data_IF_891069510608
#
_entry.id   IF_891069510608
#
_cell.length_a   1.000
_cell.length_b   1.000
_cell.length_c   1.000
_cell.angle_alpha   90.00
_cell.angle_beta   90.00
_cell.angle_gamma   90.00
#
_symmetry.space_group_name_H-M   'P 1'
#
loop_
_entity.id
_entity.type
_entity.pdbx_description
1 polymer ?
#
# COMPACT_ATOMS: atom_id res chain seq x y z
N UNK A 1 0.87 10.30 -4.49
CA UNK A 1 1.51 11.12 -3.54
C UNK A 1 1.22 12.66 -3.39
N UNK A 2 1.19 12.94 -4.45
CA UNK A 2 1.23 14.52 -5.14
C UNK A 2 -0.35 15.34 -4.35
N UNK A 3 -1.23 14.31 -4.75
CA UNK A 3 -2.65 14.47 -4.04
C UNK A 3 -2.74 14.77 -2.83
N UNK A 4 -2.17 13.29 -2.15
CA UNK A 4 -2.31 13.12 -0.59
C UNK A 4 -1.25 14.30 -0.38
N UNK A 5 -0.64 14.72 -0.33
CA UNK A 5 0.16 15.97 0.28
C UNK A 5 -0.64 17.59 -0.01
N UNK A 6 -1.28 17.22 -1.44
CA UNK A 6 -2.03 18.46 -1.34
C UNK A 6 -3.15 18.77 -0.76
N UNK A 7 -3.93 17.75 -0.44
CA UNK A 7 -5.00 17.40 0.14
C UNK A 7 -4.66 17.70 1.77
N UNK A 8 -3.56 17.03 2.39
CA UNK A 8 -3.34 16.61 3.89
C UNK A 8 -3.10 18.58 4.08
N UNK A 9 -2.08 19.19 2.81
CA UNK A 9 -1.60 20.72 3.46
C UNK A 9 -2.70 21.33 3.09
N UNK A 10 -3.72 21.11 2.12
CA UNK A 10 -4.68 21.79 1.89
C UNK A 10 -5.95 21.66 3.17
N UNK A 11 -6.07 20.18 4.19
CA UNK A 11 -6.37 20.94 5.51
C UNK A 11 -6.02 21.20 6.52
N UNK A 12 -4.52 20.77 6.30
CA UNK A 12 -3.76 22.21 7.33
C UNK A 12 -4.08 23.18 7.38
N UNK A 13 -3.94 23.75 5.79
CA UNK A 13 -4.06 25.28 5.38
C UNK A 13 -5.77 25.38 6.18
N UNK A 14 -6.94 24.85 6.28
CA UNK A 14 -8.21 24.72 6.39
C UNK A 14 -8.31 24.63 8.04
N UNK A 15 -7.64 23.64 8.55
CA UNK A 15 -7.53 23.42 10.11
C UNK A 15 -7.06 24.80 10.28
N UNK A 16 -6.32 25.40 10.25
CA UNK A 16 -5.34 26.65 10.61
C UNK A 16 -6.07 27.57 10.38
N UNK A 17 -6.67 27.97 8.85
CA UNK A 17 -8.29 28.91 8.89
C UNK A 17 -9.03 28.55 9.77
N UNK A 18 -9.34 27.52 10.20
CA UNK A 18 -10.91 27.45 11.12
C UNK A 18 -9.90 28.13 12.85
N UNK A 19 -8.83 27.57 12.49
CA UNK A 19 -8.02 28.19 14.06
C UNK A 19 -7.80 29.66 14.40
N UNK A 20 -7.54 30.35 13.05
CA UNK A 20 -6.67 31.68 12.95
C UNK A 20 -8.11 32.59 13.16
N UNK A 21 -9.20 32.27 13.26
CA UNK A 21 -10.27 33.27 13.26
C UNK A 21 -10.18 33.87 14.68
N UNK A 22 -9.63 33.48 15.74
CA UNK A 22 -9.66 33.81 17.15
C UNK A 22 -8.34 35.02 17.54
N UNK A 23 -7.33 34.72 17.16
CA UNK A 23 -6.10 35.49 16.84
C UNK A 23 -5.73 36.37 15.72
N UNK A 24 -6.76 36.92 14.67
CA UNK A 24 -6.16 37.63 13.56
C UNK A 24 -5.42 37.20 12.71
N UNK A 25 -5.07 36.16 12.68
CA UNK A 25 -3.63 35.44 11.70
C UNK A 25 -3.60 35.25 10.78
N UNK A 26 -4.60 35.66 9.51
CA UNK A 26 -5.55 35.52 8.26
C UNK A 26 -4.23 35.28 7.47
N UNK A 27 -3.50 36.25 7.64
CA UNK A 27 -1.75 36.81 7.22
C UNK A 27 -0.90 35.65 7.16
N UNK A 28 -0.56 34.88 8.24
CA UNK A 28 -0.16 33.53 8.11
C UNK A 28 -0.25 32.50 7.36
N UNK A 29 -2.03 32.39 7.31
CA UNK A 29 -2.81 31.46 6.49
C UNK A 29 -2.31 31.79 4.92
N UNK A 30 -2.31 32.98 4.32
CA UNK A 30 -2.40 33.41 3.07
C UNK A 30 -1.11 33.47 2.43
N UNK A 31 0.14 33.54 3.62
CA UNK A 31 1.32 33.01 3.03
C UNK A 31 1.67 31.18 2.58
N UNK A 32 1.19 30.68 4.13
CA UNK A 32 1.04 29.46 3.93
C UNK A 32 0.63 28.83 2.74
N UNK A 33 -0.38 29.13 2.55
CA UNK A 33 -1.58 28.53 1.22
C UNK A 33 -0.39 28.86 -0.21
N UNK A 34 -0.18 30.32 0.02
CA UNK A 34 0.91 31.07 -1.57
C UNK A 34 1.60 30.29 -1.43
N UNK A 35 2.85 29.97 -0.39
CA UNK A 35 3.75 29.20 -0.17
C UNK A 35 3.64 27.82 -0.77
N UNK A 36 3.09 27.05 -0.49
CA UNK A 36 2.29 25.67 -1.07
C UNK A 36 1.90 25.98 -2.19
N UNK A 37 0.75 26.84 -2.69
CA UNK A 37 0.66 26.74 -4.48
C UNK A 37 1.73 26.68 -5.11
N UNK A 38 3.05 27.76 -4.90
CA UNK A 38 3.90 28.02 -5.67
C UNK A 38 4.88 27.07 -5.24
N UNK A 39 5.21 26.16 -4.34
CA UNK A 39 5.73 24.83 -4.38
C UNK A 39 5.30 23.38 -5.62
N UNK A 40 3.66 23.83 -5.72
CA UNK A 40 3.30 22.74 -6.28
C UNK A 40 3.38 23.14 -7.96
N UNK A 41 3.88 24.67 -8.73
CA UNK A 41 4.16 24.82 -9.56
C UNK A 41 5.04 24.36 -10.29
N UNK A 42 5.91 24.07 -9.69
CA UNK A 42 7.16 23.04 -10.69
C UNK A 42 6.76 22.08 -10.83
N UNK A 43 6.18 21.12 -9.96
CA UNK A 43 5.59 19.73 -10.08
C UNK A 43 4.75 19.82 -11.14
N UNK A 44 3.55 20.12 -11.20
CA UNK A 44 2.30 20.64 -12.17
C UNK A 44 3.09 21.35 -13.55
N UNK A 45 3.66 22.02 -13.36
CA UNK A 45 4.67 21.96 -14.94
C UNK A 45 5.33 20.94 -15.35
N UNK A 46 6.22 20.13 -14.43
CA UNK A 46 6.85 19.10 -15.01
C UNK A 46 5.97 18.04 -15.69
N UNK A 47 4.82 17.89 -14.61
CA UNK A 47 3.62 16.72 -15.31
C UNK A 47 3.09 17.23 -16.94
N UNK A 48 2.74 18.54 -16.72
CA UNK A 48 1.97 19.19 -17.95
C UNK A 48 3.23 18.38 -19.31
N UNK A 49 4.60 19.47 -19.07
CA UNK A 49 5.78 18.83 -19.69
C UNK A 49 6.09 17.43 -20.43
N UNK A 50 5.84 16.97 -19.70
CA UNK A 50 6.15 15.08 -19.85
C UNK A 50 4.92 14.34 -20.24
N UNK A 51 3.48 14.76 -19.79
CA UNK A 51 2.30 13.87 -19.78
C UNK A 51 1.43 14.38 -20.72
N UNK A 52 1.35 15.51 -20.90
CA UNK A 52 0.43 16.90 -21.34
C UNK A 52 -0.82 17.08 -20.44
N UNK A 53 -0.39 16.80 -19.40
CA UNK A 53 -1.29 17.15 -18.21
C UNK A 53 -1.25 17.46 -16.52
N UNK A 54 -1.66 18.10 -15.99
CA UNK A 54 -1.21 18.76 -15.18
C UNK A 54 -1.28 17.84 -13.72
N UNK A 55 -2.14 16.43 -13.79
CA UNK A 55 -2.61 14.95 -13.11
C UNK A 55 -1.36 14.57 -14.09
N UNK A 56 -0.65 13.87 -13.10
CA UNK A 56 0.37 12.58 -13.51
C UNK A 56 -0.39 11.09 -14.23
N UNK A 57 0.26 10.78 -15.15
CA UNK A 57 -0.48 9.58 -16.01
C UNK A 57 -0.98 8.29 -15.51
N UNK A 58 -0.17 8.20 -14.02
CA UNK A 58 -0.90 7.25 -12.72
C UNK A 58 -1.97 7.41 -12.37
N UNK A 59 -2.04 9.23 -11.69
CA UNK A 59 -3.43 9.19 -11.22
C UNK A 59 -4.83 10.15 -12.38
N UNK A 60 -4.19 10.12 -13.67
CA UNK A 60 -5.11 9.98 -14.66
C UNK A 60 -6.20 8.53 -14.62
N UNK A 61 -5.15 7.51 -14.75
CA UNK A 61 -5.88 5.86 -14.30
C UNK A 61 -6.47 6.04 -13.56
N UNK A 62 -6.38 6.32 -12.27
CA UNK A 62 -6.93 5.91 -11.05
C UNK A 62 -8.23 6.83 -10.63
N UNK A 63 -8.48 7.91 -11.45
CA UNK A 63 -9.24 8.81 -11.51
C UNK A 63 -10.49 8.13 -12.52
N UNK A 64 -9.37 7.85 -13.95
CA UNK A 64 -10.19 7.34 -14.83
C UNK A 64 -10.75 5.80 -14.36
N UNK A 65 -9.94 4.65 -13.64
CA UNK A 65 -11.45 3.65 -13.33
C UNK A 65 -11.75 3.79 -12.20
N UNK A 66 -11.85 5.00 -11.13
CA UNK A 66 -12.98 5.48 -10.60
C UNK A 66 -14.33 5.97 -11.84
N UNK A 67 -13.93 6.68 -12.75
CA UNK A 67 -14.94 6.55 -13.40
C UNK A 67 -15.66 5.84 -14.32
N UNK A 68 -14.37 4.83 -14.77
CA UNK A 68 -15.43 3.73 -15.65
C UNK A 68 -16.03 2.62 -14.86
N UNK A 69 -15.69 2.62 -13.59
CA UNK A 69 -16.68 1.81 -12.64
C UNK A 69 -17.80 2.29 -12.56
N UNK A 70 -18.12 3.45 -13.04
CA UNK A 70 -19.35 4.81 -12.99
C UNK A 70 -20.41 4.17 -14.34
N UNK A 71 -20.36 2.84 -14.75
CA UNK A 71 -21.15 2.19 -15.90
C UNK A 71 -22.26 1.74 -14.77
N UNK A 72 -22.46 1.84 -14.09
CA UNK A 72 -23.55 1.49 -12.83
C UNK A 72 -23.23 1.58 -11.81
N UNK A 73 -22.38 1.48 -11.10
CA UNK A 73 -22.33 1.51 -9.35
C UNK A 73 -22.72 2.43 -8.57
N UNK A 74 -23.90 2.54 -7.97
CA UNK A 74 -24.29 3.73 -7.03
C UNK A 74 -22.96 4.38 -5.88
N UNK A 75 -23.54 5.25 -5.53
CA UNK A 75 -22.51 5.47 -4.70
C UNK A 75 -22.24 5.37 -3.49
N UNK A 76 -23.17 4.09 -3.20
CA UNK A 76 -22.89 3.26 -1.85
C UNK A 76 -22.26 2.31 -2.30
N UNK A 77 -21.82 1.81 -3.30
CA UNK A 77 -20.66 0.87 -3.64
C UNK A 77 -19.12 1.03 -3.61
N UNK A 78 -19.13 2.79 -4.07
CA UNK A 78 -17.70 4.01 -4.10
C UNK A 78 -17.32 3.62 -2.74
N UNK A 79 -18.30 4.07 -1.69
CA UNK A 79 -18.40 4.13 -0.42
C UNK A 79 -17.31 3.09 0.51
N UNK A 80 -18.13 1.43 0.22
CA UNK A 80 -18.04 0.49 0.59
C UNK A 80 -16.26 0.20 -0.47
N UNK A 81 -16.01 0.36 -1.57
CA UNK A 81 -14.07 0.29 -2.23
C UNK A 81 -13.82 1.32 -1.15
N UNK A 82 -13.42 2.57 -1.13
CA UNK A 82 -13.61 3.04 -0.24
C UNK A 82 -12.69 2.91 1.37
N UNK A 83 -14.16 2.50 2.05
CA UNK A 83 -14.45 2.32 3.36
C UNK A 83 -13.40 0.39 3.34
N UNK A 84 -13.10 -0.46 2.68
CA UNK A 84 -12.46 -1.28 2.56
C UNK A 84 -11.02 -0.75 1.86
N UNK A 85 -10.46 0.28 1.15
CA UNK A 85 -9.09 0.30 0.98
C UNK A 85 -8.59 0.89 2.57
N UNK A 86 -9.31 1.97 2.53
CA UNK A 86 -9.15 2.69 4.41
C UNK A 86 -8.83 1.30 5.02
N UNK A 87 -9.43 0.24 5.41
CA UNK A 87 -9.37 -0.71 6.13
C UNK A 87 -8.41 -1.04 5.77
N UNK A 88 -7.54 -1.93 4.53
CA UNK A 88 -6.08 -2.14 4.34
C UNK A 88 -4.97 -1.90 4.43
N UNK A 89 -4.95 -0.09 4.48
CA UNK A 89 -4.10 0.91 4.76
C UNK A 89 -3.79 0.90 5.81
N UNK A 90 -5.25 0.67 7.30
CA UNK A 90 -4.92 0.52 8.56
C UNK A 90 -4.72 -0.80 9.34
N UNK A 91 -5.23 -1.81 8.95
CA UNK A 91 -5.65 -3.03 9.46
C UNK A 91 -4.68 -4.43 8.79
N UNK A 92 -4.76 -4.15 7.28
CA UNK A 92 -4.42 -5.47 6.26
C UNK A 92 -5.33 -5.75 4.87
N UNK A 93 -4.23 -5.94 4.37
CA UNK A 93 -4.61 -5.97 2.62
C UNK A 93 -5.97 -7.91 2.50
N UNK A 94 -5.57 -8.75 3.63
CA UNK A 94 -5.76 -9.73 3.02
C UNK A 94 -7.02 -10.54 3.94
N UNK A 95 -8.10 -9.56 4.59
CA UNK A 95 -8.66 -10.20 5.49
C UNK A 95 -10.22 -10.37 5.27
N UNK A 96 -10.32 -11.59 5.44
CA UNK A 96 -11.87 -12.25 5.35
C UNK A 96 -12.96 -11.48 6.03
N UNK A 97 -14.06 -11.23 5.61
CA UNK A 97 -15.35 -10.61 5.69
C UNK A 97 -15.48 -10.42 7.41
N UNK A 98 -15.28 -11.57 8.83
CA UNK A 98 -14.82 -11.90 9.61
C UNK A 98 -13.86 -10.54 10.25
N UNK A 99 -12.57 -10.70 9.89
CA UNK A 99 -12.22 -9.85 10.18
C UNK A 99 -12.40 -7.76 10.11
N UNK A 100 -13.57 -7.79 9.17
CA UNK A 100 -13.64 -6.07 9.06
C UNK A 100 -14.82 -6.29 10.18
N UNK A 101 -14.88 -7.12 10.74
CA UNK A 101 -16.59 -7.51 11.90
C UNK A 101 -15.58 -7.22 13.13
N UNK A 102 -14.93 -7.90 13.01
CA UNK A 102 -13.94 -7.70 14.52
C UNK A 102 -13.15 -6.36 14.96
N UNK A 103 -12.86 -5.30 13.71
CA UNK A 103 -12.14 -4.77 13.82
C UNK A 103 -13.59 -3.29 13.68
N UNK A 104 -14.52 -3.35 13.29
CA UNK A 104 -16.01 -2.17 12.99
C UNK A 104 -15.99 -2.45 14.62
N UNK A 105 -16.36 -3.70 15.41
CA UNK A 105 -16.30 -3.81 17.08
C UNK A 105 -15.56 -3.14 17.94
N UNK A 106 -13.92 -3.45 16.73
CA UNK A 106 -13.08 -2.26 18.02
C UNK A 106 -13.33 -0.68 17.70
N UNK A 107 -13.32 -0.44 16.96
CA UNK A 107 -13.64 0.90 16.70
C UNK A 107 -14.91 1.54 17.34
N UNK A 108 -15.64 0.76 17.19
CA UNK A 108 -17.18 1.33 18.27
C UNK A 108 -17.16 1.10 19.60
N UNK A 109 -16.37 -0.35 19.85
CA UNK A 109 -16.19 -0.34 21.13
C UNK A 109 -14.97 0.12 22.27
N UNK A 110 -14.26 1.07 21.76
CA UNK A 110 -13.22 2.26 21.44
C UNK A 110 -14.21 3.51 22.32
N UNK A 111 -14.88 3.85 21.18
CA UNK A 111 -15.52 4.91 20.88
C UNK A 111 -16.90 5.20 22.40
N UNK A 112 -17.53 3.58 22.44
CA UNK A 112 -18.20 3.45 23.65
C UNK A 112 -17.69 3.04 24.90
N UNK A 113 -16.94 2.55 25.08
CA UNK A 113 -16.27 1.84 26.37
C UNK A 113 -15.55 3.47 27.05
N UNK A 114 -15.35 4.50 25.86
CA UNK A 114 -14.73 5.50 26.56
C UNK A 114 -16.04 6.77 27.48
N UNK A 115 -17.11 6.03 27.37
CA UNK A 115 -18.32 6.92 28.37
C UNK A 115 -17.98 6.31 29.31
N UNK A 116 -17.70 5.07 29.23
CA UNK A 116 -18.22 4.13 30.61
C UNK A 116 -16.68 4.33 31.92
N UNK A 117 -15.82 3.67 31.32
CA UNK A 117 -14.42 3.95 32.67
C UNK A 117 -13.37 3.14 31.81
N UNK A 118 -12.22 4.22 32.48
CA UNK A 118 -11.02 3.98 31.67
C UNK A 118 -10.59 2.93 31.95
N UNK A 119 -10.29 1.99 32.87
CA UNK A 119 -9.78 0.57 33.25
C UNK A 119 -10.76 -0.55 32.52
N UNK A 120 -11.56 -0.26 32.13
CA UNK A 120 -12.53 -1.33 31.72
C UNK A 120 -12.01 -1.20 30.05
N UNK A 121 -12.32 0.02 29.31
CA UNK A 121 -11.65 0.48 28.47
C UNK A 121 -10.34 -0.50 27.99
N UNK A 122 -9.30 -0.27 29.10
CA UNK A 122 -7.66 -0.54 28.85
C UNK A 122 -7.65 -1.74 28.44
N UNK A 123 -8.59 -2.98 29.44
CA UNK A 123 -8.91 -4.61 29.54
C UNK A 123 -9.35 -4.75 28.11
N UNK A 124 -10.37 -4.17 27.68
CA UNK A 124 -10.53 -4.93 26.38
C UNK A 124 -9.92 -4.20 25.51
N UNK A 125 -8.97 -3.34 25.25
CA UNK A 125 -8.19 -2.83 24.23
C UNK A 125 -7.37 -3.92 24.81
N UNK A 126 -6.52 -4.48 25.58
CA UNK A 126 -5.74 -5.20 25.92
C UNK A 126 -6.08 -6.52 25.00
N UNK A 127 -6.80 -7.12 25.68
CA UNK A 127 -7.57 -8.52 25.38
C UNK A 127 -7.77 -8.46 23.89
N UNK A 128 -8.37 -7.44 22.79
CA UNK A 128 -8.48 -7.29 21.57
C UNK A 128 -7.05 -7.64 20.94
N UNK A 129 -6.26 -6.39 21.32
CA UNK A 129 -5.08 -6.21 20.92
C UNK A 129 -4.10 -7.90 21.04
N UNK A 130 -4.21 -8.53 22.05
CA UNK A 130 -3.75 -9.52 21.88
C UNK A 130 -4.37 -10.78 21.31
N UNK A 131 -5.63 -10.83 21.51
CA UNK A 131 -6.31 -11.45 20.47
C UNK A 131 -6.05 -11.39 18.79
N UNK A 132 -5.99 -9.78 18.47
CA UNK A 132 -5.40 -9.68 17.25
C UNK A 132 -4.06 -9.89 16.74
N UNK A 133 -2.94 -9.75 17.96
CA UNK A 133 -1.66 -10.33 17.61
C UNK A 133 -1.43 -11.65 17.31
N UNK A 134 -2.17 -12.70 18.54
CA UNK A 134 -2.37 -14.30 18.33
C UNK A 134 -2.67 -14.39 16.90
N UNK A 135 -3.61 -13.46 16.59
CA UNK A 135 -4.64 -13.87 14.79
C UNK A 135 -3.39 -13.32 14.23
N UNK A 136 -2.42 -12.34 14.11
CA UNK A 136 -1.77 -11.71 12.92
C UNK A 136 -0.75 -12.98 13.16
N UNK A 137 -0.34 -13.71 14.72
CA UNK A 137 0.76 -14.24 14.33
C UNK A 137 0.85 -15.82 13.59
N UNK A 138 -0.24 -16.19 13.77
CA UNK A 138 -1.10 -17.02 13.49
C UNK A 138 -1.14 -17.36 11.97
N UNK A 139 -1.60 -15.80 11.27
CA UNK A 139 -1.87 -15.65 10.13
C UNK A 139 -0.57 -15.19 9.15
N UNK A 140 1.08 -14.60 9.67
CA UNK A 140 2.10 -15.03 9.20
C UNK A 140 2.92 -16.01 9.16
N UNK A 141 2.56 -17.07 10.21
CA UNK A 141 2.88 -18.70 10.41
C UNK A 141 2.01 -19.16 8.51
N UNK A 142 1.35 -19.14 8.73
CA UNK A 142 0.48 -19.34 7.28
C UNK A 142 0.67 -18.85 6.12
N UNK A 143 0.77 -17.34 6.29
CA UNK A 143 0.70 -16.58 4.75
C UNK A 143 1.49 -15.40 4.99
N UNK A 144 2.99 -15.69 4.94
CA UNK A 144 4.12 -14.62 5.44
C UNK A 144 4.08 -13.65 4.28
N UNK A 145 3.26 -13.65 3.25
CA UNK A 145 4.03 -12.64 2.16
C UNK A 145 2.58 -11.78 2.74
N UNK A 146 1.66 -11.93 3.15
CA UNK A 146 0.36 -10.86 2.91
C UNK A 146 0.23 -10.21 3.92
N UNK A 147 0.88 -10.39 4.93
CA UNK A 147 0.97 -9.34 6.24
C UNK A 147 1.75 -8.16 6.83
N UNK A 148 2.45 -7.80 6.21
CA UNK A 148 3.65 -6.63 6.27
C UNK A 148 2.61 -5.76 5.89
N UNK A 149 1.36 -5.62 6.00
CA UNK A 149 0.60 -4.51 5.22
C UNK A 149 -0.19 -3.84 6.26
N UNK A 150 -0.58 -2.70 6.81
CA UNK A 150 -1.52 -2.26 7.43
C UNK A 150 -0.17 -1.44 9.07
N UNK A 151 -1.22 -0.34 9.14
CA UNK A 151 -0.69 0.79 10.12
C UNK A 151 -0.51 -0.19 11.21
N UNK A 152 -1.59 -0.02 11.90
CA UNK A 152 -1.78 -0.49 13.41
C UNK A 152 -0.52 -2.31 13.76
N UNK A 153 -1.04 -2.99 12.54
CA UNK A 153 -0.44 -4.31 12.66
C UNK A 153 1.40 -4.10 12.73
N UNK A 154 1.96 -3.40 11.97
CA UNK A 154 2.55 -2.95 12.13
C UNK A 154 3.98 -1.88 13.19
N UNK A 155 3.06 -0.69 13.52
CA UNK A 155 3.22 0.43 14.74
C UNK A 155 2.21 0.08 15.53
N UNK A 156 1.77 -1.09 16.52
CA UNK A 156 0.64 -0.75 16.91
C UNK A 156 0.53 -0.39 18.28
N UNK A 157 1.75 0.48 18.60
CA UNK A 157 1.92 1.45 19.62
C UNK A 157 1.00 2.99 19.22
N UNK A 158 1.17 3.23 18.16
CA UNK A 158 -0.15 4.30 17.30
C UNK A 158 -0.94 4.34 18.23
N UNK A 159 -1.85 3.04 19.02
CA UNK A 159 -3.33 3.03 19.19
C UNK A 159 -3.14 3.59 20.97
N UNK A 160 -1.93 3.97 21.10
CA UNK A 160 -1.64 5.14 22.56
C UNK A 160 -2.20 6.22 22.34
N UNK A 161 -2.46 7.04 21.42
CA UNK A 161 -2.71 8.02 21.31
C UNK A 161 -4.28 8.26 21.36
N UNK A 162 -5.17 6.85 21.36
CA UNK A 162 -6.55 7.19 22.08
C UNK A 162 -6.58 7.31 23.52
N UNK A 163 -5.72 7.14 24.16
CA UNK A 163 -5.39 7.43 25.54
C UNK A 163 -5.42 8.89 26.23
N UNK A 164 -4.87 9.73 25.31
CA UNK A 164 -4.24 10.96 25.49
C UNK A 164 -4.62 11.86 24.93
N UNK A 165 -5.98 11.24 23.45
CA UNK A 165 -7.26 12.29 22.95
C UNK A 165 -7.99 13.10 24.01
N UNK A 166 -8.57 12.56 25.28
CA UNK A 166 -9.75 13.37 25.78
C UNK A 166 -9.04 14.75 26.59
N UNK A 167 -7.47 14.21 27.37
CA UNK A 167 -6.32 15.29 27.85
C UNK A 167 -6.00 16.00 27.00
N UNK A 168 -6.04 15.56 25.95
CA UNK A 168 -5.54 16.73 25.17
C UNK A 168 -6.63 17.72 24.49
N UNK A 169 -7.70 17.48 23.85
CA UNK A 169 -9.07 18.31 24.08
C UNK A 169 -9.04 18.82 24.89
N UNK A 170 -9.30 18.52 26.06
CA UNK A 170 -9.08 19.59 27.31
C UNK A 170 -8.39 20.67 27.28
N UNK A 171 -7.47 20.44 27.17
CA UNK A 171 -6.01 21.19 27.92
C UNK A 171 -6.17 22.37 26.50
N UNK A 172 -5.97 23.91 26.98
CA UNK A 172 -6.41 24.48 25.72
C UNK A 172 -5.03 25.40 25.93
N UNK A 173 -4.11 24.99 26.29
CA UNK A 173 -2.62 25.44 26.07
C UNK A 173 -1.88 24.33 24.97
N UNK A 174 -2.56 23.63 24.90
CA UNK A 174 -1.79 22.20 23.91
C UNK A 174 -2.53 22.76 22.28
N UNK A 175 -2.36 23.55 22.39
CA UNK A 175 -2.84 24.28 20.39
C UNK A 175 -2.15 23.82 19.87
N UNK A 176 -0.83 23.42 19.85
CA UNK A 176 -0.07 23.31 18.46
C UNK A 176 -0.05 21.90 18.16
N UNK A 177 -0.65 21.29 19.56
CA UNK A 177 -0.49 19.50 19.68
C UNK A 177 -1.75 19.35 18.95
N UNK A 178 -2.76 20.05 19.19
CA UNK A 178 -4.22 19.98 18.66
C UNK A 178 -3.86 20.25 17.36
N UNK A 179 -3.55 20.56 16.59
CA UNK A 179 -3.52 21.49 14.84
C UNK A 179 -2.88 20.22 14.60
N UNK A 180 -1.57 19.76 14.85
CA UNK A 180 -0.60 18.37 14.60
C UNK A 180 -1.14 17.24 14.46
N UNK A 181 -2.26 17.32 15.40
CA UNK A 181 -3.20 15.65 15.56
C UNK A 181 -4.25 15.63 14.52
N UNK A 182 -5.00 16.87 14.47
CA UNK A 182 -5.95 16.74 13.50
C UNK A 182 -5.49 16.88 12.03
N UNK A 183 -4.73 17.79 11.67
CA UNK A 183 -4.04 17.96 10.64
C UNK A 183 -3.39 16.18 10.47
N UNK A 184 -2.71 15.15 11.06
CA UNK A 184 -2.17 14.06 11.12
C UNK A 184 -3.79 13.21 10.28
N UNK A 185 -4.41 13.27 11.73
CA UNK A 185 -5.34 12.33 11.47
C UNK A 185 -6.68 12.73 9.90
N UNK A 186 -6.57 14.07 9.46
CA UNK A 186 -7.01 14.49 8.41
C UNK A 186 -6.27 14.10 7.13
N UNK A 187 -5.06 13.81 7.25
CA UNK A 187 -4.11 13.17 6.25
C UNK A 187 -4.27 11.70 6.28
N UNK A 188 -4.54 11.00 7.21
CA UNK A 188 -4.91 10.03 7.23
C UNK A 188 -5.92 9.29 6.33
N UNK A 189 -7.37 10.42 6.99
CA UNK A 189 -8.16 9.97 6.86
C UNK A 189 -8.63 10.28 4.86
N UNK A 190 -8.55 11.81 4.44
CA UNK A 190 -8.30 11.87 3.16
C UNK A 190 -7.15 10.74 2.19
N UNK A 191 -6.15 10.36 2.93
CA UNK A 191 -5.22 9.28 2.22
C UNK A 191 -6.26 7.86 1.88
N UNK A 192 -6.81 8.04 2.85
CA UNK A 192 -8.12 6.30 3.06
C UNK A 192 -8.69 6.64 1.73
N UNK A 193 -9.55 8.24 1.48
CA UNK A 193 -10.32 8.11 0.43
C UNK A 193 -9.97 7.94 -0.96
N UNK A 194 -8.44 8.51 -0.67
CA UNK A 194 -7.85 9.07 -2.19
C UNK A 194 -7.27 8.33 -2.53
N UNK A 195 -6.55 6.92 -2.09
CA UNK A 195 -6.39 5.75 -2.30
C UNK A 195 -6.83 5.52 -3.47
N UNK A 196 -6.29 5.07 -4.72
CA UNK A 196 -6.89 3.78 -5.53
C UNK A 196 -7.10 2.61 -4.93
N UNK A 197 -7.81 2.02 -6.05
CA UNK A 197 -8.39 0.32 -5.32
C UNK A 197 -7.44 -0.67 -5.41
N UNK A 198 -6.55 -0.65 -6.52
CA UNK A 198 -5.17 -1.29 -6.49
C UNK A 198 -4.00 -0.85 -5.38
N UNK A 199 -4.40 0.78 -5.11
CA UNK A 199 -2.96 1.20 -4.37
C UNK A 199 -3.02 0.81 -2.76
N UNK A 200 -3.83 0.40 -2.11
CA UNK A 200 -4.37 -0.45 -0.85
C UNK A 200 -2.88 -1.26 -0.61
N UNK A 201 -3.15 -2.18 -2.19
CA UNK A 201 -2.27 -3.35 -2.19
C UNK A 201 -1.10 -3.61 -2.19
N UNK A 202 -0.94 -2.45 -3.25
CA UNK A 202 0.67 -2.34 -3.77
C UNK A 202 1.51 -1.64 -3.17
N UNK A 203 0.75 -0.35 -2.20
CA UNK A 203 1.81 0.42 -1.47
C UNK A 203 1.37 0.44 0.06
N UNK A 204 0.31 0.05 0.32
CA UNK A 204 0.10 -0.34 1.70
C UNK A 204 0.15 0.95 2.98
N UNK A 205 0.81 1.07 4.03
CA UNK A 205 0.76 1.88 5.19
C UNK A 205 1.73 2.82 4.98
N UNK A 206 2.67 2.31 3.53
CA UNK A 206 3.33 3.68 3.18
C UNK A 206 2.79 4.81 2.87
N UNK A 207 1.46 5.01 2.71
CA UNK A 207 0.64 5.95 2.23
C UNK A 207 1.09 6.96 3.65
N UNK A 208 0.88 6.43 4.90
CA UNK A 208 0.59 6.60 6.11
C UNK A 208 2.14 7.22 6.85
N UNK A 209 3.24 6.97 5.82
CA UNK A 209 4.60 7.34 6.36
C UNK A 209 4.78 8.97 6.77
N UNK A 210 4.09 10.04 6.03
CA UNK A 210 3.94 11.42 6.24
C UNK A 210 3.65 11.61 7.62
N UNK A 211 2.32 10.94 8.10
CA UNK A 211 1.90 11.46 9.41
C UNK A 211 2.67 10.43 10.54
N UNK A 212 3.18 9.73 10.24
CA UNK A 212 3.86 8.28 11.35
C UNK A 212 4.87 9.46 12.26
N UNK A 213 5.64 10.26 12.06
CA UNK A 213 6.33 11.06 13.13
C UNK A 213 5.46 11.98 14.24
N UNK A 214 4.55 12.26 13.85
CA UNK A 214 3.49 13.30 14.85
C UNK A 214 2.76 11.85 15.22
N UNK A 215 2.13 10.76 14.88
CA UNK A 215 1.72 9.64 15.29
C UNK A 215 2.39 9.35 16.41
N UNK A 216 3.95 9.14 16.57
CA UNK A 216 4.73 8.59 17.78
C UNK A 216 4.74 9.65 18.42
N UNK A 217 5.11 10.74 18.14
CA UNK A 217 5.16 12.00 19.32
C UNK A 217 3.69 12.10 20.01
N UNK A 218 2.54 11.66 19.67
CA UNK A 218 1.47 11.71 20.32
C UNK A 218 1.30 10.56 21.07
N UNK A 219 1.47 9.21 20.48
CA UNK A 219 1.87 8.25 21.25
C UNK A 219 2.53 8.05 22.80
N UNK A 220 3.74 9.03 22.37
CA UNK A 220 4.57 9.09 23.96
C UNK A 220 4.23 10.41 24.66
N UNK A 221 3.49 11.12 24.15
CA UNK A 221 2.75 12.06 25.03
C UNK A 221 1.40 11.76 25.43
N UNK A 222 0.91 10.71 24.86
CA UNK A 222 -0.64 10.46 25.68
C UNK A 222 0.27 9.31 27.03
N UNK A 223 0.90 8.08 26.74
CA UNK A 223 1.76 7.88 27.64
C UNK A 223 2.25 9.03 29.09
N UNK A 224 2.91 9.66 28.96
CA UNK A 224 3.22 10.72 29.32
C UNK A 224 2.03 11.11 30.33
N UNK A 225 0.53 11.53 29.84
CA UNK A 225 -0.46 11.63 30.44
C UNK A 225 -0.88 10.71 31.53
N UNK A 226 -1.11 9.16 30.62
CA UNK A 226 -1.25 8.42 31.75
C UNK A 226 -0.64 7.77 33.11
N UNK A 227 0.82 8.58 32.63
CA UNK A 227 1.76 8.35 33.84
C UNK A 227 0.96 9.34 35.31
N UNK A 228 0.46 10.48 34.70
CA UNK A 228 0.01 11.30 36.03
C UNK A 228 -1.13 10.97 36.26
N UNK A 229 -1.82 10.09 35.35
CA UNK A 229 -3.48 9.79 35.76
C UNK A 229 -3.61 8.41 36.61
N UNK A 230 -3.13 7.53 36.21
CA UNK A 230 -3.27 6.13 36.35
C UNK A 230 -2.73 5.18 38.00
N UNK A 231 -2.95 4.78 38.12
CA UNK A 231 -2.90 3.73 39.44
C UNK A 231 -2.03 2.70 39.17
N UNK A 232 -1.43 2.63 38.39
CA UNK A 232 -0.66 1.67 37.36
C UNK A 232 0.28 1.78 36.61
N UNK A 233 1.43 3.43 36.56
CA UNK A 233 1.96 3.30 35.61
C UNK A 233 3.12 2.67 35.15
N UNK A 234 3.67 2.08 35.50
CA UNK A 234 4.43 0.88 35.15
C UNK A 234 3.83 -0.45 34.42
N UNK A 235 2.64 -0.77 34.37
CA UNK A 235 1.63 -1.61 33.35
C UNK A 235 1.49 -0.86 32.07
N UNK A 236 1.44 0.58 32.04
CA UNK A 236 1.42 1.31 30.92
C UNK A 236 2.58 1.01 30.04
N UNK A 237 3.23 1.55 30.87
CA UNK A 237 5.00 1.79 30.21
C UNK A 237 5.67 0.40 29.89
N UNK A 238 5.07 -0.51 30.41
CA UNK A 238 5.56 -2.63 29.77
C UNK A 238 4.78 -2.56 28.85
N UNK A 239 3.04 -2.29 28.86
CA UNK A 239 2.75 -2.58 27.52
C UNK A 239 3.24 -1.45 26.22
N UNK A 240 3.42 -0.50 26.72
CA UNK A 240 4.00 0.16 25.96
C UNK A 240 5.12 -0.35 25.26
N UNK A 241 5.98 -0.56 25.74
CA UNK A 241 7.33 -1.16 25.89
C UNK A 241 7.33 -2.26 24.70
N UNK A 242 6.25 -2.93 25.43
CA UNK A 242 5.94 -4.77 24.41
C UNK A 242 5.72 -4.38 23.00
N UNK A 243 4.18 -3.34 22.76
CA UNK A 243 4.03 -3.26 21.43
C UNK A 243 5.46 -2.16 20.92
N UNK A 244 6.14 -1.39 21.28
CA UNK A 244 7.50 -1.05 20.14
C UNK A 244 8.16 -2.24 20.33
N UNK A 245 8.60 -3.28 21.09
CA UNK A 245 9.37 -4.57 20.82
C UNK A 245 8.75 -5.77 19.95
N UNK A 246 7.39 -5.63 19.49
CA UNK A 246 6.84 -5.69 18.50
C UNK A 246 6.43 -5.17 17.26
N UNK A 247 6.45 -3.85 16.98
CA UNK A 247 6.94 -3.17 15.95
C UNK A 247 8.26 -3.32 15.63
N UNK A 248 9.35 -3.66 16.09
CA UNK A 248 10.68 -3.80 16.01
C UNK A 248 10.58 -4.89 15.51
N UNK A 249 10.19 -5.94 15.97
CA UNK A 249 10.38 -7.43 15.14
C UNK A 249 9.63 -7.86 13.94
N UNK A 250 8.44 -6.73 14.26
CA UNK A 250 7.65 -7.26 12.43
C UNK A 250 8.39 -5.99 11.56
N UNK A 251 8.73 -4.92 11.51
CA UNK A 251 10.02 -4.62 10.86
C UNK A 251 11.38 -5.18 10.48
N UNK A 252 11.72 -6.12 11.45
CA UNK A 252 12.79 -6.70 11.70
C UNK A 252 12.43 -8.20 10.21
N UNK A 253 11.79 -8.86 10.67
CA UNK A 253 10.94 -9.88 9.81
C UNK A 253 11.10 -9.19 8.24
N UNK A 254 10.08 -8.05 7.94
CA UNK A 254 10.05 -7.08 6.98
C UNK A 254 11.55 -6.65 5.92
N UNK A 255 12.13 -6.60 6.78
CA UNK A 255 13.41 -5.94 6.13
C UNK A 255 14.34 -7.74 5.66
N UNK A 256 13.96 -8.76 6.02
CA UNK A 256 14.39 -9.89 5.84
C UNK A 256 13.83 -10.50 4.69
N UNK A 257 12.15 -10.21 4.58
CA UNK A 257 11.80 -10.62 3.40
C UNK A 257 11.95 -9.51 2.43
N UNK A 258 11.95 -8.31 2.36
CA UNK A 258 12.99 -7.29 1.34
C UNK A 258 14.15 -7.75 0.91
N UNK A 259 14.87 -8.54 1.69
CA UNK A 259 16.19 -8.72 0.88
C UNK A 259 15.99 -9.58 0.44
N UNK A 260 15.09 -10.87 0.66
CA UNK A 260 14.93 -12.05 -0.43
C UNK A 260 14.22 -11.75 -1.71
N UNK A 261 13.27 -10.87 -1.30
CA UNK A 261 12.69 -9.98 -2.33
C UNK A 261 13.74 -9.51 -3.43
N UNK A 262 14.79 -8.65 -2.85
CA UNK A 262 15.10 -7.98 -3.71
C UNK A 262 16.53 -8.68 -4.42
N UNK A 263 17.22 -9.98 -3.61
CA UNK A 263 17.58 -11.40 -4.23
C UNK A 263 17.08 -11.40 -5.42
N UNK A 264 16.04 -12.09 -5.30
CA UNK A 264 15.40 -13.14 -6.35
C UNK A 264 15.09 -11.82 -7.14
N UNK A 265 14.93 -11.03 -7.27
CA UNK A 265 14.77 -10.05 -8.55
C UNK A 265 16.14 -9.08 -8.82
N UNK A 266 17.32 -9.41 -8.10
CA UNK A 266 18.54 -9.24 -9.36
C UNK A 266 19.12 -10.45 -9.65
N UNK A 267 18.45 -11.39 -9.43
CA UNK A 267 18.60 -13.09 -10.19
C UNK A 267 17.82 -12.75 -11.09
N UNK A 268 16.46 -12.64 -11.36
CA UNK A 268 15.94 -12.34 -12.70
C UNK A 268 16.16 -11.46 -13.47
N UNK A 269 16.44 -10.44 -12.98
CA UNK A 269 17.20 -9.19 -13.49
C UNK A 269 18.72 -9.88 -14.53
N UNK A 270 19.34 -10.46 -13.93
CA UNK A 270 20.91 -11.50 -14.64
C UNK A 270 20.12 -11.91 -15.64
N UNK A 271 19.37 -12.84 -15.20
CA UNK A 271 18.82 -13.71 -16.21
C UNK A 271 18.32 -13.35 -17.34
N UNK A 272 17.80 -11.64 -17.39
CA UNK A 272 17.09 -11.51 -18.33
C UNK A 272 18.16 -10.23 -19.27
N UNK A 273 18.75 -9.96 -18.57
CA UNK A 273 20.31 -9.55 -18.79
C UNK A 273 21.16 -10.57 -19.91
N UNK A 274 21.08 -12.01 -19.66
CA UNK A 274 22.14 -12.96 -20.68
C UNK A 274 20.95 -13.48 -21.44
N UNK A 275 19.69 -13.35 -21.29
CA UNK A 275 18.52 -13.49 -23.07
C UNK A 275 18.90 -12.69 -23.88
N UNK A 276 19.41 -13.55 -24.69
CA UNK A 276 19.97 -12.83 -26.31
C UNK A 276 18.49 -11.92 -27.03
N UNK A 277 17.24 -12.55 -26.67
CA UNK A 277 16.24 -11.80 -27.34
C UNK A 277 15.83 -10.52 -26.96
N UNK A 278 15.83 -9.53 -27.92
CA UNK A 278 15.07 -8.31 -27.12
C UNK A 278 13.79 -8.14 -26.64
N UNK A 279 13.18 -9.35 -27.03
CA UNK A 279 11.57 -9.03 -26.71
C UNK A 279 11.33 -10.03 -26.08
N UNK A 280 10.46 -9.92 -24.75
CA UNK A 280 10.28 -10.35 -23.96
C UNK A 280 8.82 -10.20 -23.50
N UNK A 281 8.55 -11.72 -23.15
CA UNK A 281 6.60 -11.94 -23.13
C UNK A 281 6.37 -12.73 -21.85
N UNK A 282 5.48 -11.76 -21.08
CA UNK A 282 5.12 -12.84 -19.82
C UNK A 282 4.08 -12.34 -19.12
N UNK A 283 3.17 -12.79 -18.56
CA UNK A 283 2.04 -12.94 -17.82
C UNK A 283 2.21 -12.02 -16.59
N UNK A 284 3.40 -11.81 -15.98
CA UNK A 284 3.56 -10.85 -14.79
C UNK A 284 3.33 -9.62 -15.37
N UNK A 285 2.77 -8.59 -14.99
CA UNK A 285 2.82 -7.08 -15.62
C UNK A 285 3.64 -6.19 -14.46
N UNK A 286 4.28 -7.24 -13.62
CA UNK A 286 4.83 -6.92 -12.56
C UNK A 286 6.66 -6.87 -12.93
N UNK A 287 6.73 -7.93 -13.75
CA UNK A 287 8.25 -8.32 -14.71
C UNK A 287 8.71 -7.42 -15.20
N UNK A 288 8.37 -6.17 -15.60
CA UNK A 288 8.56 -5.14 -16.52
C UNK A 288 8.90 -4.01 -15.73
N UNK A 289 7.94 -3.55 -14.65
CA UNK A 289 8.33 -2.86 -13.38
C UNK A 289 9.17 -3.01 -12.98
N UNK A 290 9.73 -4.17 -12.07
CA UNK A 290 10.44 -5.04 -11.67
C UNK A 290 12.33 -4.75 -12.28
N UNK A 291 12.04 -4.68 -13.40
CA UNK A 291 13.00 -4.85 -14.31
C UNK A 291 13.44 -3.27 -15.30
N UNK A 292 13.19 -2.62 -14.97
CA UNK A 292 12.86 -1.33 -15.18
C UNK A 292 14.31 -0.71 -15.71
N UNK A 293 15.17 -0.90 -15.02
CA UNK A 293 16.81 -1.07 -16.05
C UNK A 293 17.06 -1.31 -16.91
N UNK A 294 16.34 -2.28 -17.29
CA UNK A 294 16.22 -2.84 -18.87
C UNK A 294 15.45 -2.41 -19.60
N UNK A 295 14.64 -1.54 -19.58
CA UNK A 295 13.83 -0.60 -20.63
C UNK A 295 13.58 -0.15 -21.73
N UNK A 296 15.33 0.35 -21.45
CA UNK A 296 15.75 1.09 -23.34
C UNK A 296 16.49 -0.63 -23.97
N UNK A 297 16.49 -1.80 -23.29
CA UNK A 297 17.22 -2.81 -23.68
C UNK A 297 16.43 -4.33 -24.30
N UNK A 298 15.11 -3.82 -23.65
CA UNK A 298 14.13 -5.21 -24.42
C UNK A 298 12.97 -4.24 -24.13
N UNK A 299 11.93 -5.29 -25.25
CA UNK A 299 10.72 -4.84 -25.18
C UNK A 299 9.55 -5.59 -24.36
N UNK A 300 9.01 -5.14 -23.30
CA UNK A 300 8.36 -6.21 -22.52
C UNK A 300 6.81 -6.18 -23.50
N UNK A 301 6.44 -7.09 -23.78
CA UNK A 301 4.54 -7.13 -23.64
C UNK A 301 4.36 -8.26 -22.60
N UNK A 302 3.12 -7.48 -21.50
CA UNK A 302 2.43 -8.43 -21.07
C UNK A 302 1.34 -9.25 -21.97
N UNK A 303 1.00 -10.40 -21.55
CA UNK A 303 -0.33 -11.24 -21.99
C UNK A 303 -0.89 -11.33 -20.58
N UNK A 304 -1.81 -11.17 -20.45
CA UNK A 304 -3.38 -11.28 -19.73
C UNK A 304 -4.05 -12.66 -19.94
N UNK A 305 -4.08 -12.82 -21.45
CA UNK A 305 -5.00 -14.32 -21.06
C UNK A 305 -4.24 -14.87 -23.10
N UNK A 306 -5.31 -15.99 -23.04
CA UNK A 306 -4.53 -16.84 -24.41
C UNK A 306 -5.16 -16.64 -25.56
N UNK A 307 -6.06 -15.53 -25.74
CA UNK A 307 -6.37 -14.90 -26.97
C UNK A 307 -5.44 -13.64 -26.98
N UNK A 308 -4.82 -13.18 -26.27
CA UNK A 308 -3.93 -11.85 -26.35
C UNK A 308 -2.39 -12.78 -26.46
N UNK A 309 -1.84 -13.91 -25.99
CA UNK A 309 -0.86 -14.22 -26.44
C UNK A 309 -0.80 -14.50 -27.81
N UNK A 310 -2.05 -15.37 -28.08
CA UNK A 310 -2.56 -15.58 -29.58
C UNK A 310 -2.57 -14.45 -30.82
N UNK A 311 -2.67 -13.12 -30.50
CA UNK A 311 -2.74 -12.00 -31.20
C UNK A 311 -1.63 -11.64 -31.24
N UNK A 312 -0.45 -11.45 -30.25
CA UNK A 312 1.14 -11.35 -30.73
C UNK A 312 1.41 -11.95 -31.24
N UNK A 313 1.56 -13.43 -30.63
CA UNK A 313 2.30 -14.59 -32.22
C UNK A 313 1.99 -13.92 -33.22
N UNK A 314 0.59 -14.28 -33.41
CA UNK A 314 0.21 -13.78 -34.83
C UNK A 314 0.88 -12.67 -35.78
N UNK A 315 1.09 -11.53 -34.62
CA UNK A 315 1.65 -10.07 -34.94
C UNK A 315 3.45 -10.58 -35.35
N UNK A 316 3.80 -11.23 -34.54
CA UNK A 316 5.25 -11.56 -34.39
C UNK A 316 5.78 -12.49 -35.98
N UNK A 317 5.15 -13.39 -36.14
CA UNK A 317 4.67 -14.21 -37.46
C UNK A 317 4.64 -13.62 -38.79
N UNK A 318 3.76 -12.64 -38.95
CA UNK A 318 3.46 -11.38 -39.63
C UNK A 318 4.50 -10.30 -39.88
N UNK A 319 5.46 -9.91 -38.85
CA UNK A 319 6.59 -9.28 -38.67
C UNK A 319 8.08 -9.49 -38.82
N UNK A 320 7.87 -11.63 -39.06
CA UNK A 320 9.29 -12.43 -38.98
C UNK A 320 9.98 -12.12 -37.67
N UNK A 321 9.56 -11.84 -36.59
CA UNK A 321 10.21 -12.02 -35.36
C UNK A 321 10.77 -13.24 -35.44
N UNK A 322 11.94 -13.06 -34.93
CA UNK A 322 12.63 -14.52 -35.21
C UNK A 322 12.88 -15.10 -33.72
N UNK A 323 13.18 -14.36 -32.52
CA UNK A 323 13.09 -15.09 -31.45
C UNK A 323 12.74 -13.78 -30.26
N UNK A 324 12.18 -14.83 -29.27
CA UNK A 324 11.95 -13.91 -27.96
C UNK A 324 12.02 -14.88 -26.66
N UNK A 325 12.10 -14.30 -25.30
CA UNK A 325 12.19 -15.08 -24.51
C UNK A 325 10.48 -14.83 -23.83
N UNK A 326 9.87 -16.25 -23.64
CA UNK A 326 8.64 -15.86 -23.00
C UNK A 326 9.04 -16.30 -21.36
N UNK A 327 8.56 -15.67 -20.29
CA UNK A 327 8.69 -15.33 -18.87
C UNK A 327 7.65 -16.18 -18.41
N UNK A 328 7.71 -17.43 -17.98
CA UNK A 328 6.19 -17.65 -17.19
C UNK A 328 6.35 -17.66 -15.94
N UNK A 329 5.30 -18.37 -14.59
CA UNK A 329 5.42 -18.85 -13.68
C UNK A 329 5.86 -19.76 -13.42
N UNK A 330 6.72 -20.45 -12.52
CA UNK A 330 6.60 -22.20 -11.96
C UNK A 330 5.64 -22.28 -11.67
N UNK A 331 5.35 -24.12 -12.71
CA UNK A 331 4.20 -24.44 -12.06
C UNK A 331 4.07 -25.06 -10.62
N UNK A 332 4.66 -24.91 -9.97
CA UNK A 332 4.22 -25.29 -8.59
C UNK A 332 3.41 -23.88 -8.02
N UNK A 333 4.14 -22.67 -8.47
CA UNK A 333 3.47 -21.32 -8.09
C UNK A 333 1.92 -21.34 -9.25
N UNK A 334 1.96 -21.93 -10.08
CA UNK A 334 0.34 -22.17 -10.95
C UNK A 334 -0.35 -23.17 -9.96
N UNK A 335 0.08 -23.55 -9.49
CA UNK A 335 -0.77 -25.31 -8.27
C UNK A 335 -1.41 -24.44 -7.24
N UNK A 336 -1.27 -23.29 -6.72
CA UNK A 336 -1.57 -22.10 -5.83
C UNK A 336 -2.50 -21.69 -6.28
N UNK A 337 -3.82 -21.99 -7.08
CA UNK A 337 -5.02 -21.37 -7.08
C UNK A 337 -5.00 -19.86 -7.71
N UNK A 338 -4.57 -18.78 -7.84
CA UNK A 338 -5.03 -17.54 -7.94
C UNK A 338 -4.62 -17.65 -9.82
N UNK A 339 -3.89 -18.90 -10.22
CA UNK A 339 -3.11 -18.70 -11.56
C UNK A 339 -3.35 -20.11 -12.43
N UNK A 340 -4.62 -21.01 -11.70
CA UNK A 340 -5.19 -21.95 -12.39
C UNK A 340 -5.71 -21.60 -13.75
N UNK A 341 -6.19 -20.46 -13.56
CA UNK A 341 -6.96 -20.03 -15.06
C UNK A 341 -5.50 -19.99 -16.13
N UNK A 342 -4.50 -19.66 -15.61
CA UNK A 342 -2.92 -19.33 -16.62
C UNK A 342 -2.86 -21.13 -17.02
N UNK A 343 -3.05 -22.00 -16.44
CA UNK A 343 -2.34 -23.20 -16.79
C UNK A 343 -2.84 -23.87 -18.11
N UNK A 344 -2.37 -23.02 -19.30
CA UNK A 344 -2.38 -23.47 -20.83
C UNK A 344 -1.43 -23.66 -21.21
N UNK A 345 -1.64 -24.88 -22.13
CA UNK A 345 -0.01 -25.39 -22.51
C UNK A 345 0.59 -24.30 -23.43
N UNK A 346 0.90 -23.07 -23.16
CA UNK A 346 1.33 -21.97 -23.90
C UNK A 346 2.52 -22.58 -24.68
N UNK A 347 3.55 -23.43 -24.39
CA UNK A 347 4.19 -23.97 -25.35
C UNK A 347 3.92 -25.00 -26.48
N UNK A 348 2.67 -25.38 -26.82
CA UNK A 348 2.16 -25.94 -27.58
C UNK A 348 1.35 -24.94 -28.68
N UNK A 349 0.86 -24.15 -28.10
CA UNK A 349 0.25 -22.96 -28.91
C UNK A 349 1.49 -21.94 -29.50
N UNK A 350 3.02 -21.82 -28.77
CA UNK A 350 3.83 -21.04 -29.68
C UNK A 350 4.36 -21.95 -30.62
N UNK A 351 4.57 -23.57 -30.50
CA UNK A 351 4.95 -24.39 -31.38
C UNK A 351 3.85 -24.27 -32.32
N UNK A 352 2.27 -24.26 -32.23
CA UNK A 352 1.85 -24.28 -33.52
C UNK A 352 1.80 -22.78 -34.20
N UNK A 353 2.61 -22.40 -33.77
CA UNK A 353 3.03 -20.92 -34.60
C UNK A 353 4.50 -21.06 -35.54
N UNK A 354 4.85 -22.05 -35.21
CA UNK A 354 6.19 -22.36 -35.61
C UNK A 354 7.15 -21.94 -34.94
N UNK A 355 7.51 -21.58 -33.60
CA UNK A 355 8.04 -21.60 -33.01
C UNK A 355 8.63 -22.56 -32.68
N UNK A 356 10.07 -22.88 -31.97
CA UNK A 356 10.63 -24.24 -31.29
C UNK A 356 11.14 -23.85 -30.24
N UNK A 357 10.99 -24.19 -28.98
CA UNK A 357 11.99 -24.18 -27.49
C UNK A 357 13.59 -23.91 -27.92
N UNK A 358 14.57 -23.44 -27.61
CA UNK A 358 15.37 -23.14 -27.61
C UNK A 358 16.62 -23.61 -26.46
N UNK A 359 15.88 -22.59 -25.23
CA UNK A 359 16.44 -23.12 -24.21
C UNK A 359 15.39 -22.77 -22.99
N UNK A 360 15.78 -23.52 -21.84
CA UNK A 360 14.46 -24.05 -20.87
C UNK A 360 15.21 -23.79 -19.65
N UNK A 361 14.99 -22.55 -18.70
CA UNK A 361 15.67 -22.49 -17.17
C UNK A 361 15.37 -22.00 -16.12
N UNK A 362 15.03 -22.50 -15.01
CA UNK A 362 14.66 -21.77 -13.57
C UNK A 362 15.72 -21.10 -12.95
N UNK A 363 15.41 -19.63 -12.73
CA UNK A 363 16.03 -18.53 -11.70
C UNK A 363 15.73 -18.80 -10.36
N UNK A 364 14.28 -19.27 -10.24
CA UNK A 364 13.80 -19.02 -9.16
C UNK A 364 12.93 -19.60 -8.76
N UNK A 365 12.33 -20.09 -7.85
CA UNK A 365 11.20 -20.76 -7.39
C UNK A 365 10.09 -20.37 -7.68
N UNK A 366 9.89 -19.05 -8.95
CA UNK A 366 8.79 -18.25 -8.96
C UNK A 366 8.40 -18.45 -10.53
N UNK A 367 9.79 -17.86 -11.36
CA UNK A 367 10.00 -17.51 -12.44
C UNK A 367 10.52 -18.66 -13.63
N UNK A 368 9.95 -18.74 -14.56
CA UNK A 368 11.11 -20.09 -15.57
C UNK A 368 10.48 -19.44 -16.82
N UNK A 369 11.66 -19.67 -17.44
CA UNK A 369 12.48 -19.07 -18.81
C UNK A 369 12.41 -19.81 -19.44
N UNK A 370 11.58 -19.52 -21.22
CA UNK A 370 11.80 -20.26 -22.39
C UNK A 370 12.11 -19.18 -23.42
N UNK A 371 13.44 -19.62 -23.89
CA UNK A 371 13.83 -18.94 -24.86
C UNK A 371 12.80 -19.61 -26.53
N UNK A 372 12.42 -19.04 -27.60
CA UNK A 372 11.78 -19.65 -28.33
C UNK A 372 12.32 -19.06 -29.59
N UNK A 373 12.60 -19.81 -31.05
CA UNK A 373 13.00 -19.55 -32.31
C UNK A 373 11.81 -19.81 -33.11
N UNK A 374 11.69 -19.00 -34.12
CA UNK A 374 10.81 -19.08 -35.17
C UNK A 374 12.08 -20.22 -35.99
N UNK A 375 10.88 -20.92 -36.48
CA UNK A 375 11.53 -22.36 -37.56
C UNK A 375 10.81 -22.52 -39.00
N UNK A 376 9.79 -22.02 -38.83
CA UNK A 376 8.74 -22.33 -40.02
C UNK A 376 8.75 -20.56 -40.27
#
# INVERSE_FOLDING_TARGET
>A
RMETTILSISMIIILYLLQSRKDGSLQKVVFATAGFVLSLIPLLLYNYWLYGSVISAHNKYVISDVVSIQGGSGFLQLLFEKLTIAYHLWFNGAADRINNLALIILTIGIFFLRLTDHKKTLIFFLILFLLNSCYIGYQNFTHPATFITGLIPTIPYVVFILFGLPELTKNKEALDLKLLLYSSLSYLFLTSIIAGSDGGNQWGPRYFLPALPALIIFSLYSLSLVKRSSFFPKIYQGIFLGLCLISFFIQWIGFGLLQKGNQAQFLQLRALEDIKSPIVVSYSYGLSTENATLFYKKCFFWVDDQGSLKKLLSIFVKNKIKDFCFVSFDQEALKKDKYASLRWDFKRLIEEKGYQLINHFSVSSWYVYNEFKLVK
#
